data_IF_642006102426
#
_entry.id   IF_642006102426
#
_cell.length_a   1.000
_cell.length_b   1.000
_cell.length_c   1.000
_cell.angle_alpha   90.00
_cell.angle_beta   90.00
_cell.angle_gamma   90.00
#
_symmetry.space_group_name_H-M   'P 1'
#
loop_
_entity.id
_entity.type
_entity.pdbx_description
1 polymer ?
#
# COMPACT_ATOMS: atom_id res chain seq x y z
N UNK A 1 67.77 -40.17 -1.78
CA UNK A 1 67.97 -40.28 -3.05
C UNK A 1 66.10 -40.23 -3.02
N UNK A 2 65.20 -39.10 -3.20
CA UNK A 2 64.42 -38.60 -4.51
C UNK A 2 63.76 -39.30 -4.89
N UNK A 3 62.41 -39.32 -4.72
CA UNK A 3 61.52 -37.77 -5.83
C UNK A 3 60.36 -37.68 -5.25
N UNK A 4 60.07 -36.39 -4.58
CA UNK A 4 58.96 -35.49 -4.76
C UNK A 4 58.33 -35.26 -6.01
N UNK A 5 57.25 -36.04 -6.65
CA UNK A 5 56.51 -35.58 -7.88
C UNK A 5 55.71 -34.87 -7.49
N UNK A 6 55.90 -33.55 -7.16
CA UNK A 6 54.68 -32.16 -7.24
C UNK A 6 53.92 -31.93 -8.34
N UNK A 7 53.06 -32.15 -8.60
CA UNK A 7 51.87 -32.21 -10.35
C UNK A 7 51.22 -31.30 -9.95
N UNK A 8 52.08 -29.59 -10.36
CA UNK A 8 51.44 -28.23 -10.23
C UNK A 8 50.28 -28.81 -11.72
N UNK A 9 49.42 -29.04 -11.39
CA UNK A 9 48.29 -28.70 -12.53
C UNK A 9 48.27 -26.94 -12.45
N UNK A 10 48.64 -26.78 -13.24
CA UNK A 10 48.40 -25.20 -13.81
C UNK A 10 46.81 -24.79 -14.21
N UNK A 11 45.96 -24.39 -13.40
CA UNK A 11 44.75 -24.44 -13.82
C UNK A 11 45.22 -22.75 -14.08
N UNK A 12 45.17 -23.01 -15.99
CA UNK A 12 44.79 -22.38 -16.80
C UNK A 12 43.21 -21.59 -16.39
N UNK A 13 43.52 -20.70 -16.18
CA UNK A 13 42.15 -19.52 -15.48
C UNK A 13 42.12 -19.08 -17.23
N UNK A 14 41.10 -20.16 -17.44
CA UNK A 14 40.66 -18.97 -19.07
C UNK A 14 40.08 -17.67 -18.75
N UNK A 15 40.24 -16.48 -19.02
CA UNK A 15 39.28 -15.47 -19.01
C UNK A 15 38.54 -15.45 -19.62
N UNK A 16 37.25 -16.12 -18.87
CA UNK A 16 35.66 -16.03 -19.90
C UNK A 16 35.82 -14.97 -20.30
N UNK A 17 36.13 -14.97 -21.66
CA UNK A 17 35.30 -13.81 -22.41
C UNK A 17 34.16 -13.12 -22.96
N UNK A 18 34.35 -11.99 -22.28
CA UNK A 18 33.03 -11.47 -22.48
C UNK A 18 31.71 -11.71 -23.14
N UNK A 19 30.74 -12.65 -22.86
CA UNK A 19 29.57 -13.18 -23.70
C UNK A 19 28.82 -11.73 -23.51
N UNK A 20 28.41 -11.54 -24.67
CA UNK A 20 27.05 -11.08 -25.07
C UNK A 20 25.82 -11.25 -24.69
N UNK A 21 25.09 -10.59 -23.74
CA UNK A 21 23.73 -11.20 -23.29
C UNK A 21 22.96 -11.53 -24.27
N UNK A 22 22.44 -10.42 -25.53
CA UNK A 22 21.87 -10.56 -26.35
C UNK A 22 22.11 -11.67 -27.57
N UNK A 23 22.93 -11.89 -28.46
CA UNK A 23 23.29 -12.47 -28.82
C UNK A 23 24.58 -14.04 -28.97
N UNK A 24 24.85 -13.88 -27.44
CA UNK A 24 25.42 -15.31 -27.01
C UNK A 24 26.81 -15.62 -27.85
N UNK A 25 27.46 -14.62 -28.14
CA UNK A 25 28.65 -14.40 -28.94
C UNK A 25 29.51 -14.11 -27.70
N UNK A 26 31.10 -14.26 -28.03
CA UNK A 26 32.05 -13.68 -27.40
C UNK A 26 32.25 -12.31 -27.93
N UNK A 27 32.18 -11.34 -27.57
CA UNK A 27 33.00 -10.36 -27.69
C UNK A 27 34.53 -10.10 -27.43
N UNK A 28 34.83 -9.56 -29.17
CA UNK A 28 36.24 -9.77 -29.43
C UNK A 28 37.03 -8.05 -29.06
N UNK A 29 36.21 -7.15 -29.48
CA UNK A 29 36.63 -5.88 -30.25
C UNK A 29 36.41 -4.91 -28.44
N UNK A 30 34.38 -4.45 -28.55
CA UNK A 30 34.40 -3.50 -27.47
C UNK A 30 33.39 -3.67 -26.89
N UNK A 31 33.47 -3.70 -25.09
CA UNK A 31 32.54 -4.12 -24.63
C UNK A 31 31.52 -3.17 -24.03
N UNK A 32 30.36 -3.14 -24.35
CA UNK A 32 29.62 -2.72 -23.78
C UNK A 32 28.78 -2.84 -22.68
N UNK A 33 28.16 -2.29 -21.50
CA UNK A 33 27.57 -2.71 -19.89
C UNK A 33 26.82 -1.77 -19.82
N UNK A 34 25.29 -2.61 -19.69
CA UNK A 34 24.40 -1.87 -19.09
C UNK A 34 23.41 -3.03 -18.04
N UNK A 35 23.04 -2.13 -17.38
CA UNK A 35 22.13 -2.81 -15.73
C UNK A 35 20.94 -3.61 -16.75
N UNK A 36 20.68 -4.87 -16.23
CA UNK A 36 18.90 -5.66 -16.41
C UNK A 36 18.44 -5.52 -15.44
N UNK A 37 17.24 -3.84 -15.87
CA UNK A 37 16.31 -3.38 -14.76
C UNK A 37 16.05 -4.29 -13.64
N UNK A 38 15.29 -5.85 -14.62
CA UNK A 38 14.68 -6.52 -13.62
C UNK A 38 15.88 -7.43 -12.81
N UNK A 39 16.96 -8.12 -12.62
CA UNK A 39 17.65 -8.84 -12.09
C UNK A 39 18.63 -7.42 -11.34
N UNK A 40 18.37 -6.11 -11.81
CA UNK A 40 19.76 -5.14 -11.19
C UNK A 40 21.16 -5.72 -10.82
N UNK A 41 21.18 -6.85 -12.31
CA UNK A 41 22.84 -6.91 -12.82
C UNK A 41 23.48 -6.41 -13.78
N UNK A 42 24.41 -6.12 -13.57
CA UNK A 42 25.38 -5.54 -15.01
C UNK A 42 25.42 -7.00 -16.02
N UNK A 43 25.01 -6.79 -17.15
CA UNK A 43 25.60 -7.20 -18.32
C UNK A 43 26.30 -6.84 -19.06
N UNK A 44 26.88 -7.66 -20.07
CA UNK A 44 27.69 -7.12 -21.05
C UNK A 44 27.16 -7.14 -22.45
N UNK A 45 27.77 -6.41 -23.08
CA UNK A 45 26.84 -6.27 -24.93
C UNK A 45 27.91 -5.83 -25.89
N UNK A 46 27.69 -6.71 -27.22
CA UNK A 46 28.87 -6.10 -28.00
C UNK A 46 27.84 -5.08 -28.65
N UNK A 47 28.78 -4.21 -29.95
CA UNK A 47 28.06 -2.63 -30.46
C UNK A 47 27.39 -3.32 -31.44
N UNK A 48 27.05 -4.74 -31.84
CA UNK A 48 25.86 -5.00 -32.67
C UNK A 48 24.43 -4.70 -31.84
N UNK A 49 24.34 -5.60 -30.78
CA UNK A 49 23.40 -5.49 -30.45
C UNK A 49 23.28 -4.39 -29.24
N UNK A 50 23.77 -3.42 -29.30
CA UNK A 50 23.74 -2.00 -28.41
C UNK A 50 22.77 -1.23 -29.87
N UNK A 51 22.90 -1.54 -31.24
CA UNK A 51 22.41 -0.67 -32.05
C UNK A 51 21.14 -1.09 -31.98
N UNK A 52 20.78 -2.42 -31.71
CA UNK A 52 19.58 -2.57 -31.85
C UNK A 52 18.07 -1.90 -31.92
N UNK A 53 17.09 -2.08 -32.56
CA UNK A 53 16.20 -0.87 -32.81
C UNK A 53 15.58 -0.79 -31.39
N UNK A 54 14.76 -2.19 -30.91
CA UNK A 54 14.07 -2.49 -29.72
C UNK A 54 14.85 -2.75 -28.41
N UNK A 55 14.27 -2.56 -27.23
CA UNK A 55 14.43 -2.89 -25.87
C UNK A 55 13.47 -3.38 -25.33
N UNK A 56 13.73 -4.45 -24.85
CA UNK A 56 12.72 -5.16 -23.51
C UNK A 56 11.98 -4.18 -22.47
N UNK A 57 10.78 -4.41 -22.55
CA UNK A 57 10.06 -3.02 -21.80
C UNK A 57 10.74 -2.96 -20.09
N UNK A 58 10.78 -4.34 -19.53
CA UNK A 58 11.45 -5.10 -18.45
C UNK A 58 12.07 -4.52 -17.86
N UNK A 59 13.50 -5.77 -18.65
CA UNK A 59 14.98 -5.42 -18.07
C UNK A 59 15.45 -4.32 -18.87
N UNK A 60 14.94 -3.86 -20.23
CA UNK A 60 15.62 -2.16 -21.05
C UNK A 60 17.26 -2.96 -21.59
N UNK A 61 17.20 -4.09 -21.97
CA UNK A 61 18.14 -5.17 -22.66
C UNK A 61 17.85 -5.13 -24.19
N UNK A 62 18.49 -4.80 -25.01
CA UNK A 62 18.11 -4.72 -26.39
C UNK A 62 17.56 -6.01 -27.04
N UNK A 63 17.11 -6.29 -28.39
CA UNK A 63 16.25 -7.56 -28.28
C UNK A 63 16.35 -8.30 -29.48
N UNK A 64 17.16 -9.03 -29.73
CA UNK A 64 17.55 -9.58 -31.13
C UNK A 64 16.68 -10.46 -31.75
N UNK A 65 15.44 -11.31 -31.38
CA UNK A 65 14.72 -11.85 -31.90
C UNK A 65 13.83 -12.98 -30.63
N UNK A 66 12.56 -13.71 -31.38
CA UNK A 66 11.63 -14.20 -30.67
C UNK A 66 11.80 -13.49 -28.87
N UNK A 67 10.74 -12.18 -29.85
CA UNK A 67 9.56 -11.34 -28.46
C UNK A 67 8.37 -11.33 -29.07
N UNK A 68 7.84 -10.74 -27.94
CA UNK A 68 6.19 -10.51 -27.79
C UNK A 68 6.36 -8.99 -28.10
N UNK A 69 5.82 -8.63 -29.20
CA UNK A 69 5.03 -7.36 -29.13
C UNK A 69 3.67 -7.34 -28.50
N UNK A 70 3.48 -6.27 -27.56
CA UNK A 70 2.42 -5.60 -27.52
C UNK A 70 1.38 -4.93 -28.13
N UNK A 71 -0.23 -4.90 -28.20
CA UNK A 71 -0.97 -3.80 -28.73
C UNK A 71 -0.31 -2.32 -28.56
N UNK A 72 0.19 -2.09 -27.84
CA UNK A 72 0.82 -0.60 -27.70
C UNK A 72 2.40 -0.17 -28.19
N UNK A 73 2.42 -1.70 -28.26
CA UNK A 73 3.76 -1.40 -29.03
C UNK A 73 5.01 -1.62 -28.27
N UNK A 74 5.20 -1.80 -26.68
CA UNK A 74 6.19 -2.30 -25.76
C UNK A 74 6.78 -3.59 -26.46
N UNK A 75 7.62 -4.17 -26.33
CA UNK A 75 8.59 -5.47 -26.63
C UNK A 75 9.21 -6.08 -25.12
N UNK A 76 8.48 -7.42 -24.86
CA UNK A 76 8.95 -7.95 -23.86
C UNK A 76 9.99 -9.10 -24.77
N UNK A 77 11.17 -9.58 -24.23
CA UNK A 77 11.94 -10.52 -24.81
C UNK A 77 11.71 -11.92 -24.68
N UNK A 78 11.75 -12.92 -24.89
CA UNK A 78 11.91 -14.30 -24.67
C UNK A 78 11.95 -15.01 -22.89
N UNK A 79 12.89 -14.32 -22.39
CA UNK A 79 12.71 -14.50 -21.03
C UNK A 79 12.01 -13.88 -19.87
N UNK A 80 11.56 -12.69 -20.46
CA UNK A 80 10.77 -12.04 -19.41
C UNK A 80 9.43 -11.96 -19.58
N UNK A 81 9.12 -12.28 -20.90
CA UNK A 81 7.89 -12.77 -21.15
C UNK A 81 6.94 -13.68 -20.11
N UNK A 82 7.61 -14.74 -19.84
CA UNK A 82 6.95 -15.58 -18.81
C UNK A 82 6.61 -15.05 -16.95
N UNK A 83 7.25 -13.50 -17.62
CA UNK A 83 6.94 -13.16 -15.33
C UNK A 83 6.02 -11.83 -15.73
N UNK A 84 4.79 -11.63 -16.67
CA UNK A 84 4.25 -11.01 -17.34
C UNK A 84 2.98 -11.29 -17.11
N UNK A 85 2.08 -10.20 -16.97
CA UNK A 85 0.35 -10.86 -16.44
C UNK A 85 -0.27 -9.86 -18.38
N UNK A 86 -0.86 -11.08 -19.04
CA UNK A 86 -1.06 -10.72 -20.16
C UNK A 86 -3.06 -11.21 -20.52
N UNK A 87 -3.50 -11.80 -19.48
CA UNK A 87 -4.73 -11.71 -19.16
C UNK A 87 -5.51 -11.29 -18.31
N UNK A 88 -6.27 -10.79 -18.67
CA UNK A 88 -7.36 -10.07 -18.11
C UNK A 88 -8.26 -10.98 -16.72
N UNK A 89 -8.84 -11.99 -17.17
CA UNK A 89 -8.95 -12.84 -16.09
C UNK A 89 -8.46 -13.43 -14.88
N UNK A 90 -6.63 -13.79 -15.63
CA UNK A 90 -5.84 -13.78 -14.15
C UNK A 90 -5.31 -13.07 -13.69
N UNK A 91 -5.34 -11.23 -14.62
CA UNK A 91 -5.15 -10.03 -13.40
C UNK A 91 -6.51 -9.86 -12.76
N UNK A 92 -7.77 -10.09 -12.63
CA UNK A 92 -9.24 -10.10 -12.30
C UNK A 92 -8.93 -10.85 -10.85
N UNK A 93 -8.44 -12.77 -10.97
CA UNK A 93 -8.39 -13.08 -9.93
C UNK A 93 -6.88 -12.71 -8.95
N UNK A 94 -5.99 -11.91 -9.57
CA UNK A 94 -4.86 -11.23 -8.57
C UNK A 94 -5.55 -9.71 -7.67
N UNK A 95 -5.86 -8.97 -8.66
CA UNK A 95 -6.85 -8.14 -7.58
C UNK A 95 -7.88 -8.46 -7.02
N UNK A 96 -8.63 -9.39 -7.09
CA UNK A 96 -9.62 -10.19 -5.86
C UNK A 96 -8.84 -10.04 -4.77
N UNK A 97 -8.01 -11.45 -4.86
CA UNK A 97 -7.04 -11.77 -4.14
C UNK A 97 -5.76 -10.98 -3.33
N UNK A 98 -5.54 -9.98 -3.83
CA UNK A 98 -4.68 -8.78 -3.16
C UNK A 98 -6.02 -7.74 -2.36
N UNK A 99 -7.32 -7.51 -3.16
CA UNK A 99 -8.13 -6.76 -2.31
C UNK A 99 -8.30 -7.22 -0.82
N UNK A 100 -8.56 -8.91 -0.92
CA UNK A 100 -8.97 -9.28 0.39
C UNK A 100 -7.74 -9.61 1.00
N UNK A 101 -6.59 -9.93 0.74
CA UNK A 101 -5.36 -9.42 1.60
C UNK A 101 -5.31 -8.19 2.27
N UNK A 102 -5.28 -7.10 1.50
CA UNK A 102 -5.46 -5.28 1.81
C UNK A 102 -6.39 -5.22 3.17
N UNK A 103 -7.87 -6.06 2.97
CA UNK A 103 -8.67 -5.94 4.04
C UNK A 103 -8.12 -6.40 5.07
N UNK A 104 -7.82 -8.16 4.69
CA UNK A 104 -7.05 -8.33 6.34
C UNK A 104 -6.64 -7.97 7.25
N UNK A 105 -5.05 -7.43 6.06
CA UNK A 105 -4.23 -6.32 6.73
C UNK A 105 -4.80 -5.25 7.41
N UNK A 106 -5.43 -4.26 6.72
CA UNK A 106 -5.82 -3.13 7.51
C UNK A 106 -7.39 -2.73 7.61
N UNK A 107 -8.13 -3.63 7.62
CA UNK A 107 -9.54 -3.76 7.79
C UNK A 107 -9.83 -3.07 9.41
N UNK A 108 -8.27 -2.29 10.27
CA UNK A 108 -8.55 -1.78 11.50
C UNK A 108 -8.54 -0.46 11.30
N UNK A 109 -7.73 -0.17 9.68
CA UNK A 109 -7.51 1.35 9.87
C UNK A 109 -8.06 1.62 8.22
N UNK A 110 -8.62 1.16 7.37
CA UNK A 110 -9.25 1.47 6.16
C UNK A 110 -10.39 0.20 6.06
N UNK A 111 -11.30 0.56 4.95
CA UNK A 111 -12.26 -0.47 4.76
C UNK A 111 -12.54 0.04 2.91
N UNK A 112 -12.10 -0.59 2.22
CA UNK A 112 -11.86 -0.85 0.59
C UNK A 112 -13.40 -0.86 0.36
N UNK A 113 -13.47 -0.13 -0.52
CA UNK A 113 -15.44 -0.37 -1.32
C UNK A 113 -15.43 -1.86 -1.50
N UNK A 114 -16.15 -2.28 -1.07
CA UNK A 114 -16.69 -3.67 -1.58
C UNK A 114 -17.36 -4.33 -2.94
N UNK A 115 -18.64 -3.41 -3.32
CA UNK A 115 -19.43 -3.97 -4.22
C UNK A 115 -19.65 -2.99 -5.61
N UNK A 116 -18.59 -1.66 -5.53
CA UNK A 116 -18.36 -0.58 -6.61
C UNK A 116 -17.28 -0.23 -7.26
N UNK A 117 -16.29 -1.26 -7.16
CA UNK A 117 -15.05 -1.28 -7.80
C UNK A 117 -15.00 -2.25 -8.60
N UNK A 118 -14.63 -1.90 -9.85
CA UNK A 118 -14.37 -2.92 -10.98
C UNK A 118 -13.02 -2.59 -11.93
N UNK A 119 -12.39 -3.68 -11.81
CA UNK A 119 -10.73 -3.50 -12.27
C UNK A 119 -10.94 -4.27 -13.52
N UNK A 120 -10.29 -3.46 -14.32
CA UNK A 120 -9.64 -3.94 -15.94
C UNK A 120 -8.69 -3.59 -16.22
N UNK A 121 -8.13 -4.34 -17.43
CA UNK A 121 -6.45 -4.30 -18.04
C UNK A 121 -6.63 -3.51 -19.15
N UNK A 122 -5.36 -2.33 -19.16
CA UNK A 122 -5.61 -1.37 -20.75
C UNK A 122 -4.19 -1.74 -21.07
N UNK A 123 -3.87 -1.35 -22.50
CA UNK A 123 -2.79 -1.18 -23.03
C UNK A 123 -2.76 0.51 -23.06
N UNK A 124 -0.89 0.42 -23.05
CA UNK A 124 -0.55 2.07 -22.21
C UNK A 124 -1.80 3.18 -23.23
N UNK A 125 -1.66 2.86 -24.49
CA UNK A 125 -2.46 3.99 -25.80
C UNK A 125 -3.64 4.53 -24.51
N UNK A 126 -4.53 3.64 -24.67
CA UNK A 126 -5.82 3.98 -23.91
C UNK A 126 -5.30 4.25 -22.26
N UNK A 127 -4.82 4.35 -21.95
CA UNK A 127 -5.21 4.65 -20.76
C UNK A 127 -3.48 6.01 -20.88
N UNK A 128 -3.13 6.10 -21.35
CA UNK A 128 -2.64 7.67 -21.49
C UNK A 128 -3.56 8.82 -22.20
N UNK A 129 -4.39 8.32 -22.67
CA UNK A 129 -5.90 8.77 -23.16
C UNK A 129 -6.57 9.45 -22.33
N UNK A 130 -6.80 8.63 -21.35
CA UNK A 130 -7.56 8.99 -19.96
C UNK A 130 -6.61 10.16 -19.17
N UNK A 131 -5.76 10.43 -19.30
CA UNK A 131 -4.81 11.35 -19.01
C UNK A 131 -4.64 12.83 -20.05
N UNK A 132 -4.80 12.14 -20.76
CA UNK A 132 -5.24 13.86 -21.79
C UNK A 132 -6.58 14.54 -21.72
N UNK A 133 -7.47 14.34 -21.14
CA UNK A 133 -8.58 15.00 -20.56
C UNK A 133 -8.69 16.57 -20.28
N UNK A 134 -8.70 17.52 -20.76
CA UNK A 134 -8.33 18.70 -20.52
C UNK A 134 -9.04 19.28 -18.91
N UNK A 135 -7.78 19.38 -18.22
CA UNK A 135 -8.16 19.73 -16.68
C UNK A 135 -7.32 18.69 -15.76
N UNK A 136 -6.62 17.97 -16.68
CA UNK A 136 -6.01 16.87 -15.53
C UNK A 136 -4.16 16.92 -16.50
N UNK A 137 -3.39 17.97 -15.91
CA UNK A 137 -2.41 18.03 -15.96
C UNK A 137 -1.35 17.06 -15.37
N UNK A 138 -1.59 15.72 -15.71
CA UNK A 138 -0.59 14.83 -14.85
C UNK A 138 0.47 14.07 -15.89
N UNK A 139 1.72 14.44 -15.99
CA UNK A 139 3.06 13.59 -16.80
C UNK A 139 3.83 12.83 -15.48
N UNK A 140 2.28 12.05 -15.15
CA UNK A 140 3.64 10.93 -14.82
C UNK A 140 3.78 9.70 -15.88
N UNK A 141 5.45 10.00 -16.01
CA UNK A 141 5.62 9.23 -17.31
C UNK A 141 5.66 7.64 -17.38
N UNK A 142 5.40 6.59 -15.96
CA UNK A 142 5.21 5.79 -16.11
C UNK A 142 4.00 5.33 -15.09
N UNK A 143 2.38 5.85 -15.71
CA UNK A 143 1.24 5.34 -15.35
C UNK A 143 1.21 4.11 -15.61
N UNK A 144 0.93 3.08 -14.05
CA UNK A 144 0.61 1.78 -14.41
C UNK A 144 -0.77 1.38 -13.96
N UNK A 145 -1.63 2.43 -13.62
CA UNK A 145 -2.66 2.44 -13.19
C UNK A 145 -3.68 3.12 -13.37
N UNK A 146 -5.29 3.62 -13.37
CA UNK A 146 -5.89 5.10 -12.79
C UNK A 146 -6.91 4.50 -12.55
N UNK A 147 -7.47 5.28 -11.67
CA UNK A 147 -9.05 5.08 -11.03
C UNK A 147 -9.36 5.71 -10.99
N UNK A 148 -10.81 6.05 -12.18
CA UNK A 148 -12.42 6.69 -12.75
C UNK A 148 -13.15 6.55 -11.77
N UNK A 149 -14.19 7.85 -11.43
CA UNK A 149 -15.25 7.60 -10.85
C UNK A 149 -16.40 7.67 -12.21
N UNK A 150 -17.34 6.81 -11.61
CA UNK A 150 -18.54 6.66 -12.59
C UNK A 150 -19.53 7.16 -11.57
N UNK A 151 -20.68 7.30 -12.28
CA UNK A 151 -22.24 7.28 -11.60
C UNK A 151 -23.27 6.49 -12.77
N UNK A 152 -23.66 5.34 -11.85
CA UNK A 152 -24.30 4.77 -12.46
C UNK A 152 -25.61 4.26 -11.20
N UNK A 153 -27.15 4.41 -12.34
CA UNK A 153 -27.82 4.18 -11.19
C UNK A 153 -28.01 4.94 -10.00
N UNK A 154 -27.92 6.65 -10.01
CA UNK A 154 -27.62 7.22 -8.99
C UNK A 154 -26.40 6.33 -7.96
N UNK A 155 -25.50 5.30 -8.15
CA UNK A 155 -24.58 5.36 -7.00
C UNK A 155 -23.30 5.45 -7.54
N UNK A 156 -22.03 6.20 -6.92
CA UNK A 156 -21.04 6.03 -7.40
C UNK A 156 -20.40 4.50 -7.43
N UNK A 157 -19.86 4.60 -8.58
CA UNK A 157 -18.66 3.17 -8.78
C UNK A 157 -17.51 3.44 -8.82
N UNK A 158 -16.40 2.76 -8.92
CA UNK A 158 -15.10 3.32 -9.15
C UNK A 158 -14.58 1.95 -10.43
N UNK A 159 -14.53 2.58 -11.43
CA UNK A 159 -13.24 1.89 -12.49
C UNK A 159 -11.85 1.81 -12.50
N UNK A 160 -11.26 1.06 -12.01
CA UNK A 160 -9.89 1.00 -11.77
C UNK A 160 -9.03 -0.11 -13.12
N UNK A 161 -8.07 1.14 -13.94
CA UNK A 161 -7.72 0.41 -15.18
C UNK A 161 -6.24 0.05 -14.95
N UNK A 162 -5.53 -0.99 -15.13
CA UNK A 162 -4.01 -1.69 -14.81
C UNK A 162 -3.89 -1.76 -15.97
N UNK A 163 -2.42 -1.60 -16.53
CA UNK A 163 -1.17 -1.25 -17.53
C UNK A 163 -1.56 -3.32 -17.81
N UNK A 164 -1.28 -3.67 -18.86
CA UNK A 164 -1.10 -4.87 -19.01
C UNK A 164 0.40 -5.35 -19.54
N UNK A 165 0.76 -6.10 -19.24
CA UNK A 165 2.52 -6.98 -19.37
C UNK A 165 3.35 -6.43 -18.24
N UNK A 166 2.87 -5.87 -16.93
CA UNK A 166 3.13 -5.92 -15.83
C UNK A 166 3.44 -7.19 -15.05
N UNK A 167 4.99 -7.33 -14.49
CA UNK A 167 5.11 -8.65 -13.16
C UNK A 167 4.07 -8.65 -12.26
N UNK A 168 3.84 -9.65 -12.17
CA UNK A 168 2.82 -10.46 -11.13
C UNK A 168 2.95 -9.11 -9.62
N UNK A 169 4.22 -9.12 -9.49
CA UNK A 169 4.59 -8.38 -8.04
C UNK A 169 3.76 -6.40 -8.32
N UNK A 170 4.59 -5.99 -9.64
CA UNK A 170 4.21 -4.84 -10.16
C UNK A 170 2.57 -4.75 -9.90
N UNK A 171 1.76 -5.53 -10.42
CA UNK A 171 0.76 -5.61 -10.73
C UNK A 171 -0.51 -5.71 -9.41
N UNK A 172 -0.05 -6.02 -8.44
CA UNK A 172 -0.40 -6.48 -7.22
C UNK A 172 -0.16 -5.16 -6.28
N UNK A 173 1.02 -4.27 -6.34
CA UNK A 173 1.10 -2.98 -5.35
C UNK A 173 0.56 -2.11 -6.45
N UNK A 174 0.63 -2.08 -7.90
CA UNK A 174 -0.07 -1.05 -8.50
C UNK A 174 -1.80 -1.47 -8.07
N UNK A 175 -2.09 -2.42 -7.94
CA UNK A 175 -3.85 -2.83 -7.35
C UNK A 175 -3.70 -2.01 -6.11
N UNK A 176 -3.04 -2.43 -5.66
CA UNK A 176 -3.41 -1.51 -4.25
C UNK A 176 -3.37 -0.03 -4.05
N UNK A 177 -2.35 0.50 -4.62
CA UNK A 177 -2.64 2.00 -4.63
C UNK A 177 -3.94 2.19 -5.41
N UNK A 178 -4.38 1.66 -6.23
CA UNK A 178 -5.70 2.36 -6.81
C UNK A 178 -6.36 1.57 -6.14
N UNK A 179 -6.88 0.93 -5.47
CA UNK A 179 -7.72 0.80 -4.35
C UNK A 179 -7.68 1.87 -2.96
N UNK A 180 -6.46 2.41 -3.01
CA UNK A 180 -6.61 3.36 -1.89
C UNK A 180 -6.87 5.02 -2.66
N UNK A 181 -6.66 4.92 -3.83
CA UNK A 181 -7.75 5.98 -4.40
C UNK A 181 -9.26 6.12 -4.33
N UNK A 182 -9.56 4.81 -4.51
CA UNK A 182 -11.09 4.43 -4.59
C UNK A 182 -11.60 4.97 -2.59
N UNK A 183 -10.56 4.32 -1.49
CA UNK A 183 -10.76 4.63 -0.30
C UNK A 183 -10.77 6.23 -0.13
N UNK A 184 -9.77 6.89 -0.76
CA UNK A 184 -9.67 8.41 -0.61
C UNK A 184 -10.88 9.27 -0.95
N UNK A 185 -11.64 8.95 -1.85
CA UNK A 185 -12.90 9.30 -2.76
C UNK A 185 -13.51 9.33 -1.71
N UNK A 186 -13.84 8.17 -1.34
CA UNK A 186 -15.00 7.64 -0.26
C UNK A 186 -15.09 7.83 1.54
N UNK A 187 -13.58 8.30 2.03
CA UNK A 187 -13.68 8.42 2.99
C UNK A 187 -13.37 10.31 3.36
N UNK A 188 -12.31 10.13 2.49
CA UNK A 188 -11.59 11.90 2.28
C UNK A 188 -12.79 13.17 1.96
N UNK A 189 -13.35 13.82 2.70
CA UNK A 189 -14.41 14.53 2.80
C UNK A 189 -14.11 16.20 1.81
N UNK A 190 -15.16 16.34 0.48
CA UNK A 190 -14.80 17.53 -0.40
C UNK A 190 -13.91 18.32 -0.35
N UNK A 191 -13.99 18.90 1.15
CA UNK A 191 -13.36 20.26 1.20
C UNK A 191 -12.12 19.94 1.55
N UNK A 192 -11.81 18.54 2.44
CA UNK A 192 -10.04 18.21 2.74
C UNK A 192 -9.66 17.66 1.13
N UNK A 193 -10.07 16.98 0.38
CA UNK A 193 -9.97 16.95 -0.61
C UNK A 193 -9.30 18.14 -1.82
N UNK A 194 -10.00 19.10 -1.74
CA UNK A 194 -9.80 20.22 -2.30
C UNK A 194 -8.21 20.84 -1.73
N UNK A 195 -8.18 20.42 -0.50
CA UNK A 195 -6.51 21.30 0.38
C UNK A 195 -5.60 20.32 0.26
N UNK A 196 -5.88 19.21 0.74
CA UNK A 196 -4.57 18.02 0.52
C UNK A 196 -4.17 18.29 -1.07
N UNK A 197 -2.56 18.08 -1.05
CA UNK A 197 -1.99 18.36 -2.28
C UNK A 197 -1.94 16.86 -2.78
N UNK A 198 -1.98 16.81 -4.04
CA UNK A 198 -1.15 15.78 -5.43
C UNK A 198 -0.48 14.92 -4.62
N UNK A 199 0.62 15.45 -4.44
CA UNK A 199 1.72 14.38 -3.52
C UNK A 199 1.55 13.86 -2.59
N UNK A 200 0.70 14.33 -1.24
CA UNK A 200 0.52 13.75 -0.31
C UNK A 200 -0.72 13.04 -1.12
N UNK A 201 -1.45 12.67 -1.81
CA UNK A 201 -2.71 11.72 -1.54
C UNK A 201 -1.80 10.92 -2.65
N UNK A 202 -0.81 10.81 -3.24
CA UNK A 202 0.05 9.95 -3.96
C UNK A 202 1.07 9.25 -3.14
N UNK A 203 1.43 9.98 -2.26
CA UNK A 203 2.19 9.52 -1.35
C UNK A 203 1.36 8.55 -0.20
N UNK A 204 0.27 8.83 0.08
CA UNK A 204 -0.58 7.94 1.02
C UNK A 204 -0.87 6.79 0.10
N UNK A 205 -1.18 6.72 -1.24
CA UNK A 205 -1.30 5.51 -2.05
C UNK A 205 -0.15 4.30 -2.12
N UNK A 206 0.85 5.09 -2.13
CA UNK A 206 2.18 4.59 -2.04
C UNK A 206 2.14 3.95 -0.71
N UNK A 207 2.10 4.88 0.35
CA UNK A 207 2.08 3.58 1.67
C UNK A 207 1.83 2.74 1.71
N UNK A 208 0.30 2.83 1.30
CA UNK A 208 -0.31 1.42 0.95
C UNK A 208 -0.11 0.25 0.68
N UNK A 209 0.65 0.59 -0.65
CA UNK A 209 1.16 -0.15 -1.52
C UNK A 209 2.38 -0.54 -0.57
N UNK A 210 3.12 -0.13 0.15
CA UNK A 210 4.34 -0.54 0.65
C UNK A 210 4.43 -0.98 1.74
N UNK A 211 3.27 -0.88 2.27
CA UNK A 211 2.73 -1.99 3.91
C UNK A 211 2.32 -2.84 3.48
N UNK A 212 1.77 -3.22 1.86
CA UNK A 212 1.21 -4.47 1.66
C UNK A 212 2.21 -5.13 1.18
N UNK A 213 3.20 -4.79 0.61
CA UNK A 213 4.78 -5.17 -0.29
C UNK A 213 5.58 -6.08 1.39
N UNK A 214 5.34 -5.15 2.57
CA UNK A 214 6.31 -5.52 3.08
C UNK A 214 5.21 -6.63 3.96
N UNK A 215 4.54 -7.07 3.81
CA UNK A 215 3.90 -8.49 4.25
C UNK A 215 3.77 -9.08 3.93
N UNK A 216 3.68 -8.88 2.55
CA UNK A 216 3.81 -10.28 1.47
C UNK A 216 5.41 -10.42 1.38
N UNK A 217 5.98 -9.63 1.98
CA UNK A 217 7.84 -10.06 1.60
C UNK A 217 8.43 -9.92 -0.23
N UNK A 218 7.77 -8.79 -0.53
CA UNK A 218 7.81 -8.54 -2.19
C UNK A 218 9.27 -6.99 -2.07
N UNK A 219 10.28 -7.39 -1.49
CA UNK A 219 11.17 -6.98 -0.97
C UNK A 219 11.79 -5.79 -2.74
N UNK A 220 11.68 -6.52 -3.61
CA UNK A 220 11.68 -5.46 -4.86
C UNK A 220 10.72 -4.77 -5.31
N UNK A 221 9.66 -5.28 -4.79
CA UNK A 221 8.31 -4.10 -5.29
C UNK A 221 8.58 -2.98 -4.14
N UNK A 222 8.69 -3.15 -2.81
CA UNK A 222 9.20 -2.25 -2.10
C UNK A 222 10.39 -1.04 -2.21
N UNK A 223 11.36 -1.78 -2.53
CA UNK A 223 12.86 -0.87 -3.33
C UNK A 223 12.05 -0.09 -4.51
N UNK A 224 11.59 -0.28 -5.58
CA UNK A 224 10.91 0.28 -6.82
C UNK A 224 9.93 1.30 -6.17
N UNK A 225 8.99 1.00 -5.11
CA UNK A 225 8.01 2.20 -4.54
C UNK A 225 8.76 3.31 -4.20
N UNK A 226 9.83 3.11 -3.36
CA UNK A 226 11.08 4.08 -2.65
C UNK A 226 11.78 4.99 -3.54
N UNK A 227 12.01 4.09 -4.75
CA UNK A 227 12.42 4.74 -5.92
C UNK A 227 11.83 5.77 -6.58
N UNK A 228 10.56 5.70 -6.22
CA UNK A 228 9.61 6.36 -7.46
C UNK A 228 9.59 8.36 -6.78
N UNK A 229 9.40 9.40 -7.27
CA UNK A 229 9.92 10.21 -7.14
C UNK A 229 9.02 11.26 -7.40
N UNK A 230 7.89 10.86 -7.48
CA UNK A 230 6.42 11.25 -8.23
C UNK A 230 5.50 11.64 -7.03
N UNK A 231 5.73 11.27 -5.72
CA UNK A 231 5.60 11.83 -4.59
C UNK A 231 6.22 13.13 -3.31
N UNK A 232 7.29 13.36 -4.50
CA UNK A 232 7.94 14.25 -4.44
C UNK A 232 8.60 14.04 -2.68
N UNK A 233 8.91 12.55 -2.29
CA UNK A 233 8.92 12.64 -0.38
C UNK A 233 8.49 12.21 -0.10
N UNK A 234 7.02 12.44 -0.04
CA UNK A 234 5.72 11.98 0.86
C UNK A 234 5.90 11.07 1.56
N UNK A 235 5.74 9.93 0.26
CA UNK A 235 5.65 8.52 0.85
C UNK A 235 6.60 8.16 1.75
N UNK A 236 8.30 8.75 2.15
CA UNK A 236 9.23 8.61 3.22
C UNK A 236 8.39 9.12 4.06
N UNK A 237 7.68 10.32 4.45
CA UNK A 237 7.22 10.64 5.58
C UNK A 237 6.34 10.27 5.76
N UNK A 238 5.11 9.42 5.24
CA UNK A 238 4.26 8.97 5.60
C UNK A 238 4.82 7.27 5.95
N UNK A 239 5.60 6.58 5.86
CA UNK A 239 6.20 5.75 6.40
C UNK A 239 6.30 5.91 7.62
N UNK A 240 7.34 7.27 7.81
CA UNK A 240 8.15 7.31 9.55
C UNK A 240 7.56 7.81 9.84
N UNK A 241 6.27 8.68 9.73
CA UNK A 241 4.60 9.06 10.42
C UNK A 241 4.08 7.59 11.12
N UNK A 242 3.77 6.75 9.85
CA UNK A 242 3.45 5.24 10.53
C UNK A 242 4.38 4.47 11.04
N UNK A 243 5.72 4.67 11.59
CA UNK A 243 6.47 4.22 12.21
C UNK A 243 6.48 4.95 13.69
N UNK A 244 6.47 6.25 13.56
CA UNK A 244 6.75 6.99 15.25
C UNK A 244 4.87 7.37 15.81
N UNK A 245 3.94 7.07 14.98
CA UNK A 245 2.71 7.61 15.72
C UNK A 245 1.64 6.26 15.29
N UNK A 246 1.81 5.23 14.44
CA UNK A 246 0.68 5.01 13.86
C UNK A 246 0.66 4.74 12.55
N UNK A 247 -0.40 3.78 11.88
CA UNK A 247 -1.44 4.07 10.47
C UNK A 247 -2.60 5.03 11.18
N UNK A 248 -3.14 4.85 12.10
CA UNK A 248 -4.15 5.38 12.78
C UNK A 248 -4.15 6.81 12.61
N UNK A 249 -3.29 7.55 13.14
CA UNK A 249 -2.75 9.18 12.96
C UNK A 249 -2.58 9.54 11.15
N UNK A 250 -1.46 8.68 10.75
CA UNK A 250 -1.70 9.01 9.22
C UNK A 250 -3.07 9.33 8.69
N UNK A 251 -4.16 8.13 8.79
CA UNK A 251 -5.28 7.97 8.41
C UNK A 251 -6.20 8.98 8.75
N UNK A 252 -6.03 9.63 9.84
CA UNK A 252 -7.20 10.60 10.72
C UNK A 252 -6.49 11.60 10.41
N UNK A 253 -4.87 11.92 9.71
CA UNK A 253 -4.42 13.27 9.00
C UNK A 253 -4.84 13.46 7.44
N UNK A 254 -5.29 12.25 6.86
CA UNK A 254 -5.92 11.59 5.08
C UNK A 254 -7.39 12.67 5.59
N UNK A 255 -7.87 12.11 6.63
CA UNK A 255 -9.47 12.50 6.76
C UNK A 255 -9.73 13.95 6.99
N UNK A 256 -8.70 14.52 8.08
CA UNK A 256 -9.23 15.72 8.84
C UNK A 256 -7.98 16.30 9.22
N UNK A 257 -6.74 16.30 8.53
CA UNK A 257 -5.40 17.05 8.70
C UNK A 257 -5.71 18.26 8.51
N UNK A 258 -4.93 19.34 8.47
CA UNK A 258 -4.91 20.67 8.69
C UNK A 258 -4.04 20.65 7.51
N UNK A 259 -2.77 20.44 6.95
CA UNK A 259 -2.07 20.94 6.42
C UNK A 259 -1.88 20.59 5.11
N UNK A 260 -1.32 20.47 3.49
CA UNK A 260 -1.85 20.15 2.45
C UNK A 260 -0.74 18.93 1.87
N UNK A 261 0.71 18.90 3.05
CA UNK A 261 1.19 17.84 2.91
C UNK A 261 2.27 18.24 4.31
N UNK A 262 2.65 16.81 4.19
CA UNK A 262 3.66 16.45 5.88
C UNK A 262 5.16 17.52 5.44
N UNK A 263 5.70 17.50 6.41
CA UNK A 263 6.93 18.25 6.38
C UNK A 263 7.87 17.49 7.38
N UNK A 264 8.83 17.63 6.74
CA UNK A 264 10.15 16.53 6.69
C UNK A 264 10.68 16.99 8.52
N UNK A 265 10.78 18.59 8.88
CA UNK A 265 11.29 18.95 9.69
C UNK A 265 10.20 18.99 10.83
N UNK A 266 8.85 18.47 10.74
CA UNK A 266 7.39 18.94 11.75
C UNK A 266 6.66 17.57 11.56
N UNK A 267 7.01 16.21 11.71
CA UNK A 267 6.38 14.83 11.39
C UNK A 267 5.08 15.19 12.79
N UNK A 268 5.16 15.27 13.90
CA UNK A 268 4.32 15.78 14.76
C UNK A 268 2.91 16.65 14.31
N UNK A 269 3.19 17.37 13.21
CA UNK A 269 1.96 17.82 12.46
C UNK A 269 0.74 16.84 11.49
N UNK A 270 1.42 15.34 11.68
CA UNK A 270 0.19 14.38 11.65
C UNK A 270 -0.73 14.50 12.04
N UNK A 271 -0.82 14.69 13.42
CA UNK A 271 -1.34 14.82 14.47
C UNK A 271 -2.25 15.89 14.63
N UNK A 272 -2.02 17.20 13.46
CA UNK A 272 -2.98 18.12 13.36
C UNK A 272 -4.02 17.97 12.72
N UNK A 273 -5.48 17.74 13.65
CA UNK A 273 -6.68 17.50 12.56
C UNK A 273 -7.63 18.47 12.84
N UNK A 274 -8.15 18.99 11.70
CA UNK A 274 -9.44 20.01 11.57
C UNK A 274 -10.50 19.59 11.74
N UNK A 275 -10.72 19.16 13.47
CA UNK A 275 -12.16 18.41 14.02
C UNK A 275 -13.10 19.44 13.72
N UNK A 276 -14.15 19.61 12.78
CA UNK A 276 -15.24 20.72 12.80
C UNK A 276 -15.68 20.81 14.31
N UNK A 277 -15.58 21.94 14.69
CA UNK A 277 -16.21 22.12 15.69
C UNK A 277 -17.87 22.21 15.10
N UNK A 278 -18.53 21.19 16.04
CA UNK A 278 -19.90 21.54 15.40
C UNK A 278 -20.16 22.96 16.30
N UNK A 279 -20.63 23.70 15.51
CA UNK A 279 -20.90 25.23 16.01
C UNK A 279 -22.40 24.71 15.65
N UNK A 280 -22.79 23.77 16.96
CA UNK A 280 -24.48 24.29 17.18
C UNK A 280 -25.02 25.48 16.84
N UNK A 281 -25.27 26.09 15.82
CA UNK A 281 -26.33 26.71 15.41
C UNK A 281 -27.44 26.66 15.48
N UNK A 282 -27.81 26.67 16.74
CA UNK A 282 -29.35 26.91 17.04
C UNK A 282 -30.51 27.54 16.28
N UNK A 283 -31.36 26.91 15.74
CA UNK A 283 -32.60 27.47 15.11
C UNK A 283 -33.06 27.45 16.24
N UNK A 284 -33.70 28.73 15.99
CA UNK A 284 -35.31 29.08 16.76
C UNK A 284 -36.37 28.06 16.94
N UNK A 285 -36.59 28.02 18.39
CA UNK A 285 -37.41 26.32 18.30
C UNK A 285 -38.82 26.33 17.99
N UNK A 286 -38.85 25.33 16.81
CA UNK A 286 -40.16 24.63 16.12
C UNK A 286 -40.25 23.49 17.33
N UNK A 287 -41.40 23.44 18.73
CA UNK A 287 -41.31 22.55 19.06
C UNK A 287 -41.55 21.03 18.64
N UNK A 288 -40.94 20.28 19.13
CA UNK A 288 -40.98 19.02 18.12
C UNK A 288 -40.39 17.98 19.46
N UNK A 289 -40.49 17.26 20.68
CA UNK A 289 -40.63 16.22 21.70
C UNK A 289 -38.89 15.88 21.23
N UNK A 290 -38.35 16.25 22.72
CA UNK A 290 -36.85 16.14 23.05
C UNK A 290 -37.07 13.95 22.68
N UNK A 291 -36.30 13.56 22.52
CA UNK A 291 -35.80 12.56 22.52
C UNK A 291 -34.08 12.81 23.36
N UNK A 292 -33.96 12.40 24.56
CA UNK A 292 -32.48 12.34 25.43
C UNK A 292 -31.57 11.62 24.65
N UNK A 293 -30.31 12.10 24.75
CA UNK A 293 -29.27 11.68 24.38
C UNK A 293 -29.02 9.99 25.08
N UNK A 294 -28.65 9.12 24.18
CA UNK A 294 -29.05 7.13 24.66
C UNK A 294 -27.41 7.74 25.56
N UNK A 295 -27.85 7.42 27.01
CA UNK A 295 -26.92 7.17 28.08
C UNK A 295 -25.83 5.75 27.74
N UNK A 296 -24.54 5.98 27.54
CA UNK A 296 -23.55 4.70 27.36
C UNK A 296 -24.14 4.08 28.57
N UNK A 297 -23.61 2.83 28.45
CA UNK A 297 -23.58 1.50 29.51
C UNK A 297 -23.13 2.09 30.91
N UNK A 298 -23.88 1.97 31.91
CA UNK A 298 -23.73 2.30 33.02
C UNK A 298 -22.60 1.60 33.77
N UNK A 299 -22.61 0.86 33.07
CA UNK A 299 -21.18 -0.12 33.95
C UNK A 299 -20.71 -1.11 32.54
N UNK A 300 -19.03 -1.26 33.34
CA UNK A 300 -18.28 -1.95 32.37
C UNK A 300 -18.65 -3.33 32.21
N UNK A 301 -18.70 -3.15 30.26
CA UNK A 301 -18.68 -4.78 29.53
C UNK A 301 -17.86 -4.60 28.91
N UNK A 302 -17.45 -6.28 28.97
CA UNK A 302 -16.86 -6.99 28.33
C UNK A 302 -17.11 -7.02 26.94
N UNK A 303 -17.14 -6.28 25.76
CA UNK A 303 -17.36 -6.58 24.68
C UNK A 303 -17.23 -7.97 23.57
N UNK A 304 -15.65 -8.09 23.99
CA UNK A 304 -15.08 -9.01 23.14
C UNK A 304 -13.85 -9.35 23.61
N UNK A 305 -13.26 -10.65 23.55
CA UNK A 305 -12.13 -11.30 23.32
C UNK A 305 -11.44 -11.78 22.22
N UNK A 306 -10.12 -11.12 21.71
CA UNK A 306 -9.64 -12.12 20.67
C UNK A 306 -8.66 -12.76 21.29
N UNK A 307 -8.50 -14.02 21.36
CA UNK A 307 -7.48 -14.86 21.86
C UNK A 307 -6.43 -15.14 21.16
N UNK A 308 -5.17 -14.94 21.78
CA UNK A 308 -4.01 -15.48 21.09
C UNK A 308 -3.00 -15.82 22.11
N UNK A 309 -2.38 -17.20 21.84
CA UNK A 309 -1.66 -17.55 22.88
C UNK A 309 -0.24 -16.57 23.25
N UNK A 310 -0.04 -15.66 22.21
CA UNK A 310 1.36 -14.63 22.18
C UNK A 310 0.33 -13.33 22.63
N UNK A 311 -0.51 -12.73 22.58
CA UNK A 311 -0.78 -11.34 22.39
C UNK A 311 -2.53 -11.17 22.58
N UNK A 312 -3.29 -11.50 23.74
CA UNK A 312 -4.34 -12.04 23.39
C UNK A 312 -5.39 -10.48 24.15
N UNK A 313 -6.15 -10.23 23.36
CA UNK A 313 -6.84 -8.73 23.19
C UNK A 313 -8.19 -9.04 24.03
N UNK A 314 -8.45 -7.67 24.84
CA UNK A 314 -10.00 -7.01 25.26
C UNK A 314 -10.69 -6.08 24.76
N UNK A 315 -12.15 -5.87 24.59
CA UNK A 315 -12.48 -4.99 24.51
C UNK A 315 -13.76 -4.67 25.28
N UNK A 316 -13.64 -3.36 26.14
CA UNK A 316 -14.48 -3.04 27.04
C UNK A 316 -14.83 -1.79 26.83
N UNK A 317 -16.17 -1.70 26.85
CA UNK A 317 -17.05 -0.42 26.82
C UNK A 317 -16.51 -0.17 25.08
N UNK A 318 -16.59 -0.67 24.11
CA UNK A 318 -15.53 -0.64 22.49
C UNK A 318 -14.65 0.20 22.70
N UNK A 319 -13.69 -0.29 23.81
CA UNK A 319 -12.34 0.07 24.07
C UNK A 319 -11.45 -1.31 23.56
N UNK A 320 -10.33 -1.31 23.15
CA UNK A 320 -9.13 -2.47 23.24
C UNK A 320 -8.49 -2.04 24.39
N UNK A 321 -7.91 -3.97 24.70
CA UNK A 321 -6.77 -3.75 25.99
C UNK A 321 -6.19 -4.66 25.35
N UNK A 322 -4.76 -4.62 25.82
CA UNK A 322 -3.49 -5.50 26.01
C UNK A 322 -3.32 -5.38 27.15
N UNK A 323 -2.41 -6.65 28.08
CA UNK A 323 -2.29 -6.67 29.62
C UNK A 323 -1.28 -5.69 29.49
N UNK A 324 -1.70 -4.70 30.86
CA UNK A 324 -1.21 -3.39 31.55
C UNK A 324 -1.55 -2.33 30.17
N UNK A 325 -2.63 -2.22 29.65
CA UNK A 325 -2.88 -0.99 29.23
C UNK A 325 -3.79 -0.16 29.78
N UNK A 326 -3.50 0.96 29.57
CA UNK A 326 -4.77 1.88 31.10
C UNK A 326 -5.07 2.86 29.62
N UNK A 327 -6.76 2.99 29.17
CA UNK A 327 -7.43 3.44 28.61
C UNK A 327 -8.47 4.30 29.38
N UNK A 328 -8.88 5.29 28.64
CA UNK A 328 -10.74 5.50 29.40
C UNK A 328 -11.53 5.71 28.89
N UNK A 329 -12.24 5.14 29.39
CA UNK A 329 -13.60 4.30 29.22
C UNK A 329 -14.75 4.73 29.49
N UNK A 330 -15.42 4.93 28.28
CA UNK A 330 -17.03 5.71 28.53
C UNK A 330 -17.64 4.95 29.84
N UNK A 331 -17.99 5.55 30.79
CA UNK A 331 -18.98 4.98 31.31
C UNK A 331 -20.48 5.67 32.31
N UNK A 332 -21.69 5.80 31.40
CA UNK A 332 -22.48 6.80 32.23
C UNK A 332 -22.51 7.93 31.38
N UNK A 333 -22.07 9.17 31.89
CA UNK A 333 -21.90 10.17 31.69
C UNK A 333 -20.62 10.94 31.88
N UNK A 334 -19.69 9.45 32.43
CA UNK A 334 -18.57 10.07 32.77
C UNK A 334 -17.52 9.33 32.30
N UNK A 335 -15.66 9.66 32.19
CA UNK A 335 -15.32 8.53 31.53
C UNK A 335 -14.31 8.06 33.02
N UNK A 336 -13.75 6.65 32.93
CA UNK A 336 -13.19 6.07 33.99
C UNK A 336 -11.84 5.55 33.23
N UNK A 337 -10.84 6.17 33.98
CA UNK A 337 -9.16 5.17 33.63
C UNK A 337 -9.08 3.81 33.91
N UNK A 338 -9.34 3.00 32.85
CA UNK A 338 -9.09 1.60 33.61
C UNK A 338 -7.55 0.62 32.73
N UNK A 339 -7.30 0.11 33.84
CA UNK A 339 -6.05 -0.77 33.47
C UNK A 339 -6.33 -2.14 33.40
N UNK A 340 -6.02 -2.77 32.10
CA UNK A 340 -6.58 -4.21 32.44
C UNK A 340 -5.08 -5.15 32.52
N UNK A 341 -5.06 -6.08 33.44
CA UNK A 341 -4.79 -7.14 33.93
C UNK A 341 -4.00 -8.15 33.52
N UNK A 342 -5.25 -8.81 33.25
CA UNK A 342 -4.59 -10.26 32.73
C UNK A 342 -6.35 -10.25 32.01
N UNK A 343 -6.12 -11.41 30.64
CA UNK A 343 -7.19 -11.91 29.71
C UNK A 343 -7.10 -12.71 29.00
N UNK A 344 -7.74 -13.84 29.88
CA UNK A 344 -7.91 -15.37 29.71
C UNK A 344 -8.87 -15.34 28.54
N UNK A 345 -9.15 -16.57 28.48
CA UNK A 345 -9.76 -17.22 26.89
C UNK A 345 -11.61 -16.85 27.02
N UNK A 346 -11.97 -16.43 28.14
CA UNK A 346 -13.65 -16.62 28.40
C UNK A 346 -13.77 -15.10 29.32
N UNK A 347 -12.86 -14.67 30.12
CA UNK A 347 -12.75 -13.13 31.30
C UNK A 347 -11.79 -12.43 30.85
N UNK A 348 -12.02 -11.10 31.62
CA UNK A 348 -11.01 -10.11 31.69
C UNK A 348 -10.82 -9.55 32.59
N UNK A 349 -9.53 -9.20 33.59
CA UNK A 349 -9.55 -9.24 35.02
C UNK A 349 -9.13 -7.26 34.64
N UNK A 350 -9.70 -6.31 35.26
CA UNK A 350 -9.33 -4.36 34.80
C UNK A 350 -9.39 -4.43 36.54
N UNK A 351 -8.72 -3.10 36.50
CA UNK A 351 -8.75 -2.33 37.71
C UNK A 351 -8.89 -0.76 37.55
N UNK A 352 -9.99 -0.04 37.84
CA UNK A 352 -10.20 1.18 38.14
C UNK A 352 -9.24 1.83 38.47
N UNK A 353 -8.21 2.96 37.78
CA UNK A 353 -7.22 3.65 38.57
C UNK A 353 -7.70 4.32 39.57
N UNK A 354 -8.69 4.71 38.88
CA UNK A 354 -9.05 6.28 40.41
C UNK A 354 -9.29 5.45 41.55
N UNK A 355 -9.68 4.65 41.76
CA UNK A 355 -10.44 3.39 43.16
C UNK A 355 -9.17 2.57 43.56
N UNK A 356 -8.92 2.07 42.64
CA UNK A 356 -8.08 0.86 42.66
C UNK A 356 -8.59 -0.36 42.50
N UNK A 357 -9.95 -0.38 42.42
CA UNK A 357 -10.88 -1.69 42.29
C UNK A 357 -10.52 -2.53 41.38
N UNK A 358 -10.72 -4.04 41.60
CA UNK A 358 -10.29 -4.69 40.62
C UNK A 358 -12.07 -5.29 40.43
N UNK A 359 -12.35 -5.90 39.26
CA UNK A 359 -13.07 -6.68 38.62
C UNK A 359 -12.84 -7.38 37.71
N UNK A 360 -13.75 -8.60 37.40
CA UNK A 360 -13.56 -9.60 36.54
C UNK A 360 -14.75 -9.03 35.30
N UNK A 361 -14.74 -9.42 34.33
CA UNK A 361 -15.57 -9.11 33.13
C UNK A 361 -15.72 -10.05 32.72
N UNK A 362 -16.91 -10.87 32.26
CA UNK A 362 -17.20 -11.74 31.39
C UNK A 362 -18.08 -11.62 30.04
N UNK A 363 -18.17 -12.31 29.20
CA UNK A 363 -19.07 -11.84 28.22
C UNK A 363 -20.20 -12.88 28.37
N UNK A 364 -21.20 -11.57 28.05
CA UNK A 364 -23.00 -11.85 28.62
C UNK A 364 -23.23 -12.62 27.99
N UNK A 365 -23.15 -14.18 28.08
CA UNK A 365 -23.89 -15.37 27.70
C UNK A 365 -25.52 -15.30 27.19
N UNK A 366 -26.22 -14.02 26.64
CA UNK A 366 -27.22 -13.99 26.25
C UNK A 366 -27.72 -13.90 24.95
#
# INVERSE_FOLDING_TARGET
MLLFLVFFVAQMAFAAGDVCVVCQREIRFKVFSREDKLNRTRCFLCEDCLKLPDNCYLCGLPVLKDFTRLPDGRVICKRDIGSVILDDKEAGLICDQVKEDLDRQLIRFIVIPATNVTVQFMDRVRLQELYKIIGNDFSCPNTLGCTETKIKAGRRVFEISLLSGQLRENLMTTCVHEYAHTWIIENVQPARRKKISKDAVEGFCELLSYLFAEQQGLRVAQADILANHYTRGQIHLFIEAQHQFGLNEVVDWMQSGTDAYLITNNLAGVRRLDTPKTVKTVPPPIYATHSEPESGPATLVLNGITWSPTRPMAMINHRNFEVNDEVKVPLGKTNVLVRCLTIQQDSVTIQVVGTGEKQQLRMDTR
#
